data_IF_025058325091
#
_entry.id   IF_025058325091
#
_cell.length_a   1.000
_cell.length_b   1.000
_cell.length_c   1.000
_cell.angle_alpha   90.00
_cell.angle_beta   90.00
_cell.angle_gamma   90.00
#
_symmetry.space_group_name_H-M   'P 1'
#
loop_
_entity.id
_entity.type
_entity.pdbx_description
1 polymer ?
#
# COMPACT_ATOMS: atom_id res chain seq x y z
N UNK A 1 -16.39 -21.04 -3.78
CA UNK A 1 -15.69 -21.88 -4.86
C UNK A 1 -14.66 -20.75 -5.14
N UNK A 2 -13.53 -20.32 -4.64
CA UNK A 2 -12.38 -19.27 -4.88
C UNK A 2 -12.22 -19.45 -6.54
N UNK A 3 -11.45 -18.13 -6.58
CA UNK A 3 -10.88 -18.70 -8.69
C UNK A 3 -10.17 -19.81 -8.46
N UNK A 4 -10.29 -20.24 -9.36
CA UNK A 4 -9.38 -21.49 -10.29
C UNK A 4 -7.97 -21.07 -9.66
N UNK A 5 -7.06 -21.98 -8.98
CA UNK A 5 -5.78 -21.58 -8.78
C UNK A 5 -5.11 -21.42 -10.10
N UNK A 6 -4.77 -19.88 -10.22
CA UNK A 6 -3.58 -19.48 -10.97
C UNK A 6 -2.10 -20.17 -10.83
N UNK A 7 -1.88 -20.43 -11.47
CA UNK A 7 -0.73 -21.31 -11.47
C UNK A 7 0.75 -20.53 -11.33
N UNK A 8 1.39 -20.70 -10.28
CA UNK A 8 2.68 -20.09 -9.83
C UNK A 8 3.39 -19.78 -11.09
N UNK A 9 4.74 -18.95 -11.05
CA UNK A 9 5.70 -19.33 -12.22
C UNK A 9 6.79 -19.98 -12.04
N UNK A 10 7.01 -20.70 -12.82
CA UNK A 10 8.18 -22.00 -12.88
C UNK A 10 9.64 -21.94 -13.36
N UNK A 11 10.58 -22.42 -13.18
CA UNK A 11 10.51 -23.29 -11.80
C UNK A 11 10.67 -22.36 -10.56
N UNK A 12 10.30 -22.92 -9.28
CA UNK A 12 10.10 -22.57 -8.49
C UNK A 12 11.57 -22.87 -7.58
N UNK A 13 12.34 -21.51 -6.43
CA UNK A 13 13.51 -21.53 -6.66
C UNK A 13 14.02 -22.80 -5.91
N UNK A 14 12.83 -23.30 -5.10
CA UNK A 14 13.09 -24.80 -4.47
C UNK A 14 13.46 -25.61 -5.00
N UNK A 15 12.66 -25.87 -6.09
CA UNK A 15 12.72 -26.80 -7.26
C UNK A 15 13.60 -27.13 -7.86
N UNK A 16 14.36 -25.74 -8.11
CA UNK A 16 15.58 -25.58 -8.84
C UNK A 16 17.17 -25.65 -8.20
N UNK A 17 17.14 -25.45 -6.54
CA UNK A 17 18.10 -25.70 -5.71
C UNK A 17 18.18 -27.08 -5.20
N UNK A 18 17.06 -27.97 -5.51
CA UNK A 18 17.22 -29.78 -5.12
C UNK A 18 17.86 -30.20 -6.30
N UNK A 19 17.52 -29.82 -7.43
CA UNK A 19 17.96 -30.20 -8.80
C UNK A 19 19.40 -29.89 -8.82
N UNK A 20 20.07 -28.65 -8.61
CA UNK A 20 21.19 -28.05 -8.36
C UNK A 20 22.25 -29.16 -7.59
N UNK A 21 21.61 -29.37 -6.32
CA UNK A 21 22.03 -30.42 -5.58
C UNK A 21 22.07 -32.18 -5.91
N UNK A 22 21.18 -32.64 -6.31
CA UNK A 22 21.63 -33.96 -7.45
C UNK A 22 22.33 -34.01 -8.69
N UNK A 23 22.58 -33.11 -8.81
CA UNK A 23 23.37 -32.53 -9.75
C UNK A 23 25.11 -32.42 -9.27
N UNK A 24 25.36 -32.64 -8.16
CA UNK A 24 26.19 -32.51 -7.22
C UNK A 24 26.94 -31.04 -6.92
N UNK A 25 26.34 -29.93 -7.42
CA UNK A 25 26.51 -29.21 -7.14
C UNK A 25 26.98 -28.66 -5.70
N UNK A 26 27.73 -28.24 -5.24
CA UNK A 26 28.55 -27.79 -3.72
C UNK A 26 28.17 -26.81 -3.07
N UNK A 27 28.07 -25.69 -4.13
CA UNK A 27 28.26 -24.01 -3.69
C UNK A 27 26.64 -23.16 -4.24
N UNK A 28 26.17 -22.39 -3.79
CA UNK A 28 25.65 -21.70 -4.05
C UNK A 28 25.41 -20.42 -3.96
N UNK A 29 25.22 -19.76 -4.69
CA UNK A 29 24.96 -18.23 -4.35
C UNK A 29 23.97 -17.62 -4.82
N UNK A 30 22.68 -17.25 -4.02
CA UNK A 30 21.17 -16.58 -4.15
C UNK A 30 21.32 -14.83 -4.19
N UNK A 31 21.06 -14.63 -5.45
CA UNK A 31 21.36 -13.20 -6.00
C UNK A 31 19.39 -12.79 -6.02
N UNK A 32 18.92 -11.72 -4.73
CA UNK A 32 17.74 -11.16 -5.10
C UNK A 32 17.63 -10.50 -5.96
N UNK A 33 17.15 -10.63 -6.90
CA UNK A 33 16.44 -9.77 -7.96
C UNK A 33 15.37 -8.25 -8.09
N UNK A 34 14.16 -9.12 -7.28
CA UNK A 34 12.98 -8.25 -7.58
C UNK A 34 12.61 -7.00 -6.17
N UNK A 35 14.01 -7.32 -5.14
CA UNK A 35 13.89 -6.45 -4.41
C UNK A 35 14.99 -5.66 -3.88
N UNK A 36 14.73 -4.52 -3.55
CA UNK A 36 16.16 -3.86 -3.56
C UNK A 36 16.76 -3.62 -1.91
N UNK A 37 15.73 -3.68 -0.65
CA UNK A 37 15.82 -3.70 0.59
C UNK A 37 15.27 -4.93 0.83
N UNK A 38 15.78 -4.87 2.42
CA UNK A 38 15.60 -6.51 3.22
C UNK A 38 14.02 -6.28 3.77
N UNK A 39 13.01 -7.45 3.90
CA UNK A 39 11.88 -7.41 4.44
C UNK A 39 11.71 -8.63 5.04
N UNK A 40 10.80 -8.77 6.54
CA UNK A 40 11.04 -10.05 6.48
C UNK A 40 10.48 -11.50 5.76
N UNK A 41 9.79 -11.07 4.92
CA UNK A 41 9.57 -12.76 3.95
C UNK A 41 11.27 -12.76 3.02
N UNK A 42 11.75 -11.77 2.56
CA UNK A 42 13.40 -11.60 2.64
C UNK A 42 13.95 -12.56 3.17
N UNK A 43 14.31 -12.29 4.65
CA UNK A 43 14.97 -12.54 5.84
C UNK A 43 14.48 -13.98 5.85
N UNK A 44 13.24 -14.24 6.27
CA UNK A 44 13.10 -15.68 6.18
C UNK A 44 13.06 -17.06 5.28
N UNK A 45 12.19 -16.25 4.49
CA UNK A 45 12.19 -17.10 3.54
C UNK A 45 13.59 -17.50 2.56
N UNK A 46 14.34 -16.77 2.43
CA UNK A 46 15.93 -16.94 1.84
C UNK A 46 16.59 -17.22 2.82
N UNK A 47 17.04 -17.06 3.79
CA UNK A 47 18.45 -16.90 4.80
C UNK A 47 18.10 -18.42 5.72
N UNK A 48 16.70 -19.04 6.07
CA UNK A 48 16.31 -19.97 6.38
C UNK A 48 15.62 -21.15 5.96
N UNK A 49 14.41 -20.60 5.04
CA UNK A 49 13.87 -21.72 4.56
C UNK A 49 14.60 -22.60 3.22
N UNK A 50 15.31 -21.99 2.52
CA UNK A 50 15.97 -22.02 1.15
C UNK A 50 17.56 -22.14 1.57
N UNK A 51 18.03 -21.81 2.47
CA UNK A 51 19.16 -22.22 3.25
C UNK A 51 18.93 -24.13 3.81
N UNK A 52 18.05 -23.99 4.38
CA UNK A 52 17.50 -25.44 4.75
C UNK A 52 17.65 -26.22 3.56
N UNK A 53 16.72 -25.70 2.74
CA UNK A 53 16.68 -26.52 1.23
C UNK A 53 17.74 -26.90 0.38
N UNK A 54 18.86 -25.81 0.20
CA UNK A 54 20.10 -26.46 -0.06
C UNK A 54 20.99 -27.18 1.08
N UNK A 55 21.15 -26.63 2.04
CA UNK A 55 21.58 -28.05 3.14
C UNK A 55 21.03 -29.26 3.18
N UNK A 56 19.55 -29.53 3.12
CA UNK A 56 18.96 -30.79 2.42
C UNK A 56 19.56 -31.38 1.07
N UNK A 57 19.66 -30.53 -0.10
CA UNK A 57 19.85 -31.40 -1.04
C UNK A 57 21.41 -31.46 -1.38
N UNK A 58 22.16 -31.20 -0.27
CA UNK A 58 23.84 -31.69 -0.20
C UNK A 58 24.60 -30.00 -0.75
N UNK A 59 24.20 -29.35 -1.00
CA UNK A 59 25.01 -27.75 -0.70
C UNK A 59 25.61 -27.71 0.33
N UNK A 60 27.14 -27.64 0.22
CA UNK A 60 27.80 -26.98 1.42
C UNK A 60 27.90 -25.73 1.47
N UNK A 61 28.45 -25.06 0.93
CA UNK A 61 27.97 -23.92 0.87
C UNK A 61 27.23 -22.78 0.27
N UNK A 62 26.20 -22.18 1.11
CA UNK A 62 24.97 -21.50 0.66
C UNK A 62 25.48 -20.10 1.44
N UNK A 63 25.29 -18.96 0.28
CA UNK A 63 25.47 -17.65 0.46
C UNK A 63 24.53 -17.06 -0.40
N UNK A 64 23.76 -15.78 0.31
CA UNK A 64 22.87 -14.85 0.13
C UNK A 64 23.10 -13.93 -0.20
N UNK A 65 23.31 -12.77 -1.59
CA UNK A 65 23.42 -11.50 -1.70
C UNK A 65 23.07 -10.58 -0.10
N UNK A 66 23.39 -9.39 -0.21
CA UNK A 66 22.33 -8.74 0.16
C UNK A 66 21.76 -7.99 -0.49
N UNK A 67 20.41 -7.30 -0.33
CA UNK A 67 20.13 -6.20 -1.16
C UNK A 67 20.89 -4.85 -1.08
N UNK A 68 20.27 -3.72 -2.50
CA UNK A 68 21.31 -3.00 -2.47
C UNK A 68 21.17 -2.38 -1.40
N UNK A 69 20.13 -2.23 -0.72
CA UNK A 69 19.55 -1.09 0.24
C UNK A 69 19.93 0.33 0.48
N UNK A 70 21.03 0.48 0.89
CA UNK A 70 21.51 1.68 0.52
C UNK A 70 23.10 2.14 0.01
N UNK A 71 23.31 1.41 -0.56
CA UNK A 71 24.93 1.40 -1.57
C UNK A 71 25.04 2.82 -2.14
N UNK A 72 25.75 3.35 -2.01
CA UNK A 72 25.75 4.88 -3.19
C UNK A 72 26.11 4.61 -4.05
N UNK A 73 26.54 3.85 -4.83
CA UNK A 73 26.60 3.52 -6.00
C UNK A 73 24.94 3.18 -6.63
N UNK A 74 24.19 2.21 -5.93
CA UNK A 74 22.84 2.19 -6.59
C UNK A 74 22.25 3.98 -6.25
N UNK A 75 22.08 4.15 -5.11
CA UNK A 75 21.90 5.82 -4.64
C UNK A 75 22.08 6.47 -6.53
N UNK A 76 22.94 6.61 -6.98
CA UNK A 76 23.88 7.75 -7.48
C UNK A 76 22.91 6.95 -8.89
N UNK A 77 23.25 5.88 -9.17
CA UNK A 77 22.35 5.18 -9.91
C UNK A 77 20.95 6.13 -10.60
N UNK A 78 20.24 5.66 -9.18
CA UNK A 78 18.72 6.12 -9.27
C UNK A 78 19.04 7.81 -9.79
N UNK A 79 20.03 8.70 -8.96
CA UNK A 79 19.70 9.82 -9.18
C UNK A 79 20.09 10.32 -10.78
N UNK A 80 20.87 9.58 -11.31
CA UNK A 80 21.13 9.44 -13.24
C UNK A 80 19.92 9.07 -13.11
N UNK A 81 19.27 7.98 -13.04
CA UNK A 81 18.41 7.19 -13.50
C UNK A 81 17.22 8.54 -14.06
N UNK A 82 16.74 9.08 -12.53
CA UNK A 82 15.82 9.79 -12.37
C UNK A 82 16.10 11.29 -13.72
N UNK A 83 17.38 11.87 -13.30
CA UNK A 83 17.89 12.76 -13.95
C UNK A 83 17.73 13.06 -15.71
N UNK A 84 18.26 11.57 -16.26
CA UNK A 84 17.77 10.80 -17.26
C UNK A 84 16.11 11.40 -17.93
N UNK A 85 15.24 10.64 -17.01
CA UNK A 85 13.71 10.82 -17.27
C UNK A 85 13.40 12.17 -16.86
N UNK A 86 14.09 13.48 -16.56
CA UNK A 86 13.99 14.51 -16.40
C UNK A 86 13.60 15.07 -17.92
N UNK A 87 12.84 15.53 -18.66
CA UNK A 87 13.08 16.27 -19.93
C UNK A 87 13.33 17.55 -20.21
N UNK A 88 14.28 17.55 -21.29
CA UNK A 88 15.16 19.40 -21.51
C UNK A 88 13.70 20.46 -20.95
N UNK A 89 13.95 20.67 -19.93
CA UNK A 89 13.34 21.99 -19.76
C UNK A 89 13.34 22.79 -20.09
N UNK A 90 14.43 23.06 -21.30
CA UNK A 90 14.43 23.95 -22.54
C UNK A 90 13.68 23.95 -23.71
N UNK A 91 13.48 22.78 -23.96
CA UNK A 91 12.10 22.73 -24.88
C UNK A 91 11.08 22.68 -24.96
N UNK A 92 10.32 23.68 -25.78
CA UNK A 92 8.60 23.45 -25.56
C UNK A 92 7.95 22.19 -25.52
N UNK A 93 7.12 22.63 -24.46
CA UNK A 93 6.12 21.55 -24.10
C UNK A 93 5.51 20.89 -25.48
N UNK A 94 5.27 21.92 -26.39
CA UNK A 94 3.76 21.40 -27.76
C UNK A 94 4.52 20.63 -28.52
N UNK A 95 5.51 20.32 -28.25
CA UNK A 95 6.63 19.09 -29.85
C UNK A 95 6.28 17.50 -29.10
N UNK A 96 6.06 16.96 -27.72
CA UNK A 96 7.01 16.30 -27.41
C UNK A 96 5.76 14.88 -27.50
N UNK A 97 4.41 15.88 -27.09
CA UNK A 97 2.95 14.76 -26.94
C UNK A 97 2.95 14.20 -27.84
N UNK A 98 2.56 14.26 -29.11
CA UNK A 98 2.67 13.47 -30.45
C UNK A 98 3.40 12.41 -30.79
N UNK A 99 4.33 12.45 -30.15
CA UNK A 99 5.09 11.67 -30.61
C UNK A 99 5.73 10.14 -29.43
N UNK A 100 5.50 10.20 -28.53
CA UNK A 100 5.16 8.85 -27.80
C UNK A 100 6.37 9.20 -26.61
N UNK A 101 7.32 9.98 -26.72
CA UNK A 101 8.68 10.52 -25.85
C UNK A 101 7.56 10.32 -23.98
N UNK A 102 8.70 10.46 -23.15
CA UNK A 102 8.71 10.91 -22.11
C UNK A 102 8.22 12.18 -21.61
N UNK A 103 7.04 12.58 -20.91
CA UNK A 103 7.21 14.12 -20.34
C UNK A 103 7.23 14.17 -19.00
N UNK A 104 8.01 15.34 -18.54
CA UNK A 104 8.21 15.58 -17.23
C UNK A 104 7.11 16.32 -16.85
N UNK A 105 7.13 15.85 -15.45
CA UNK A 105 6.14 16.38 -14.01
C UNK A 105 5.67 17.84 -14.17
N UNK A 106 7.07 18.35 -15.00
CA UNK A 106 7.12 20.25 -14.93
C UNK A 106 5.87 20.42 -15.72
N UNK A 107 5.95 19.70 -17.06
CA UNK A 107 5.03 19.79 -17.92
C UNK A 107 3.49 19.12 -17.75
N UNK A 108 3.28 18.39 -17.18
CA UNK A 108 2.21 17.84 -16.35
C UNK A 108 1.66 19.36 -15.49
N UNK A 109 2.56 19.45 -14.87
CA UNK A 109 2.40 20.69 -13.44
C UNK A 109 1.52 21.92 -14.54
N UNK A 110 2.14 22.50 -15.54
CA UNK A 110 1.33 23.27 -16.80
C UNK A 110 -0.01 22.99 -17.48
N UNK A 111 -0.18 21.61 -17.15
CA UNK A 111 -1.17 20.84 -17.57
C UNK A 111 -2.11 20.73 -16.28
N UNK A 112 -1.85 20.02 -15.17
CA UNK A 112 -2.28 19.89 -14.39
C UNK A 112 -3.11 21.12 -13.10
N UNK A 113 -3.21 22.17 -14.37
CA UNK A 113 -4.13 23.21 -13.87
C UNK A 113 -5.67 22.52 -14.44
N UNK A 114 -5.70 20.98 -14.86
CA UNK A 114 -6.87 20.44 -15.73
C UNK A 114 -7.70 19.62 -14.72
N UNK A 115 -7.18 18.74 -13.56
CA UNK A 115 -8.14 18.14 -12.57
C UNK A 115 -7.84 18.85 -10.97
N UNK A 116 -8.95 19.46 -10.79
CA UNK A 116 -9.32 19.36 -9.41
C UNK A 116 -9.53 18.12 -9.02
N UNK A 117 -9.20 17.77 -7.43
CA UNK A 117 -9.55 16.62 -7.55
C UNK A 117 -11.29 16.28 -7.42
N UNK A 118 -12.36 17.21 -7.42
CA UNK A 118 -13.29 17.20 -7.99
C UNK A 118 -13.47 16.66 -9.43
N UNK A 119 -12.84 16.59 -10.35
CA UNK A 119 -13.11 16.30 -11.28
C UNK A 119 -12.33 15.02 -11.73
N UNK A 120 -11.64 14.54 -10.94
CA UNK A 120 -11.07 13.15 -11.28
C UNK A 120 -12.05 12.46 -10.14
N UNK A 121 -13.32 11.68 -11.12
CA UNK A 121 -13.88 10.54 -10.21
C UNK A 121 -13.25 9.62 -10.74
N UNK A 122 -12.34 9.21 -9.71
CA UNK A 122 -11.95 8.02 -9.27
C UNK A 122 -12.72 7.31 -8.59
N UNK A 123 -13.97 7.55 -8.14
CA UNK A 123 -14.98 7.01 -6.77
C UNK A 123 -15.73 6.80 -7.88
N UNK A 124 -16.84 5.29 -7.64
CA UNK A 124 -17.86 5.02 -8.20
C UNK A 124 -18.70 6.16 -7.79
N UNK A 125 -18.99 7.51 -9.01
CA UNK A 125 -20.22 8.27 -9.07
C UNK A 125 -21.50 7.79 -9.21
N UNK A 126 -22.17 6.73 -8.60
CA UNK A 126 -23.94 7.15 -8.21
C UNK A 126 -24.15 6.00 -7.01
N UNK A 127 -25.01 6.57 -6.68
CA UNK A 127 -26.21 6.30 -5.46
C UNK A 127 -27.29 6.83 -6.01
N UNK A 128 -28.61 6.24 -6.01
CA UNK A 128 -29.56 6.67 -6.92
C UNK A 128 -30.20 6.80 -5.10
N UNK A 129 -31.01 7.38 -4.66
CA UNK A 129 -31.43 8.10 -3.59
C UNK A 129 -30.91 8.51 -2.42
N UNK A 130 -30.30 9.89 -2.47
CA UNK A 130 -30.58 10.44 -0.84
C UNK A 130 -29.33 10.38 -0.33
N UNK A 131 -28.11 9.82 -0.25
CA UNK A 131 -26.93 9.86 0.20
C UNK A 131 -25.57 10.74 -0.67
N UNK A 132 -26.21 12.33 -0.28
CA UNK A 132 -25.17 13.14 -1.23
C UNK A 132 -23.88 13.23 0.24
N UNK A 133 -22.83 13.86 -0.54
CA UNK A 133 -21.50 13.91 0.70
C UNK A 133 -21.69 15.04 1.82
N UNK A 134 -22.44 15.57 1.47
CA UNK A 134 -23.26 17.03 2.70
C UNK A 134 -24.21 15.74 3.40
N UNK A 135 -24.60 14.91 2.74
CA UNK A 135 -25.90 14.35 3.91
C UNK A 135 -24.94 13.24 4.84
N UNK A 136 -24.01 12.60 4.47
CA UNK A 136 -22.69 11.74 4.82
C UNK A 136 -22.23 12.65 5.96
N UNK A 137 -21.86 13.90 5.61
CA UNK A 137 -20.84 14.23 6.73
C UNK A 137 -21.78 14.71 7.82
N UNK A 138 -22.72 15.58 7.30
CA UNK A 138 -24.42 16.01 8.29
C UNK A 138 -24.71 14.35 9.37
N UNK A 139 -25.13 13.43 8.91
CA UNK A 139 -25.55 12.22 9.21
C UNK A 139 -24.45 11.09 10.45
N UNK A 140 -23.14 11.75 10.07
CA UNK A 140 -21.49 11.59 10.46
C UNK A 140 -21.52 12.45 11.89
N UNK A 141 -21.85 13.79 11.78
CA UNK A 141 -21.67 14.57 12.65
C UNK A 141 -23.20 14.60 13.45
N UNK A 142 -24.15 14.30 13.17
CA UNK A 142 -25.45 13.78 14.08
C UNK A 142 -24.69 12.34 14.74
N UNK A 143 -24.32 11.34 14.85
CA UNK A 143 -24.09 10.20 14.90
C UNK A 143 -23.00 10.43 15.72
N UNK A 144 -21.68 11.15 15.58
CA UNK A 144 -20.66 11.58 16.64
C UNK A 144 -21.34 12.06 17.56
N UNK A 145 -22.22 13.30 17.60
CA UNK A 145 -23.07 13.87 18.90
C UNK A 145 -23.56 12.78 19.48
N UNK A 146 -24.61 12.32 18.88
CA UNK A 146 -24.94 11.16 19.68
C UNK A 146 -24.51 10.33 20.78
N UNK A 147 -22.85 9.61 20.12
CA UNK A 147 -22.30 8.69 20.78
C UNK A 147 -21.74 9.69 21.60
N UNK A 148 -20.85 10.69 21.49
CA UNK A 148 -20.60 11.92 22.61
C UNK A 148 -21.13 12.12 23.91
N UNK A 149 -22.62 12.26 23.49
CA UNK A 149 -23.37 12.47 24.44
C UNK A 149 -23.77 11.03 25.46
N UNK A 150 -24.00 10.42 24.70
CA UNK A 150 -24.12 8.70 25.26
C UNK A 150 -22.90 8.53 26.57
N UNK A 151 -21.73 8.76 25.94
CA UNK A 151 -20.57 8.65 26.57
C UNK A 151 -20.25 9.55 27.50
N UNK A 152 -20.99 10.78 27.68
CA UNK A 152 -20.78 11.65 28.40
C UNK A 152 -22.32 11.23 29.57
N UNK A 153 -23.16 10.70 28.83
CA UNK A 153 -23.72 10.93 29.84
C UNK A 153 -23.65 9.12 30.41
N UNK A 154 -22.75 8.44 30.31
CA UNK A 154 -22.39 7.04 30.38
C UNK A 154 -21.39 7.36 31.87
N UNK A 155 -20.35 8.74 31.75
CA UNK A 155 -19.02 8.54 32.64
C UNK A 155 -19.70 9.79 33.54
N UNK A 156 -20.45 10.36 33.39
CA UNK A 156 -20.79 11.77 34.20
C UNK A 156 -22.05 11.57 35.01
N UNK A 157 -22.25 11.25 36.50
CA UNK A 157 -23.40 10.72 37.19
C UNK A 157 -24.07 11.77 37.34
N UNK A 158 -23.64 13.12 37.11
CA UNK A 158 -24.73 14.19 37.13
C UNK A 158 -25.86 14.32 36.40
N UNK A 159 -25.37 14.06 34.69
CA UNK A 159 -25.55 14.29 34.08
C UNK A 159 -27.17 13.17 34.15
N UNK A 160 -26.61 11.72 34.47
CA UNK A 160 -27.77 10.80 34.33
C UNK A 160 -28.44 11.15 35.56
N UNK A 161 -28.27 12.11 36.60
CA UNK A 161 -29.34 12.38 37.77
C UNK A 161 -30.07 13.51 36.93
N UNK A 162 -29.82 14.44 36.43
CA UNK A 162 -30.36 15.00 35.52
C UNK A 162 -31.29 14.22 34.21
N UNK A 163 -31.42 13.49 33.39
CA UNK A 163 -31.53 12.75 32.88
C UNK A 163 -33.18 12.24 33.46
N UNK A 164 -32.37 11.40 34.63
CA UNK A 164 -33.48 10.28 35.35
C UNK A 164 -34.56 11.13 35.88
N UNK A 165 -34.28 12.67 36.87
CA UNK A 165 -35.38 13.86 37.18
C UNK A 165 -36.02 13.99 35.87
N UNK A 166 -35.82 14.57 35.09
CA UNK A 166 -36.62 14.78 33.75
C UNK A 166 -37.40 13.86 32.65
N UNK A 167 -37.03 12.27 33.13
CA UNK A 167 -37.75 11.36 32.65
C UNK A 167 -39.13 10.94 33.74
N UNK A 168 -38.72 10.90 35.28
CA UNK A 168 -39.83 11.21 36.38
C UNK A 168 -40.73 12.73 36.20
N UNK A 169 -40.01 13.29 35.89
CA UNK A 169 -40.98 14.79 35.82
C UNK A 169 -42.19 14.97 34.34
N UNK A 170 -41.57 13.86 33.23
CA UNK A 170 -42.48 14.00 32.44
C UNK A 170 -43.42 12.77 32.80
N UNK A 171 -43.53 11.40 32.96
CA UNK A 171 -44.16 10.60 33.79
C UNK A 171 -45.13 11.42 34.34
N UNK A 172 -44.67 12.11 35.52
CA UNK A 172 -45.78 12.81 36.47
C UNK A 172 -46.47 13.83 35.46
N UNK A 173 -46.50 14.33 34.65
CA UNK A 173 -46.76 15.60 33.89
C UNK A 173 -47.85 14.54 32.51
N UNK A 174 -47.16 13.19 32.79
CA UNK A 174 -48.66 12.36 31.37
C UNK A 174 -49.32 11.60 32.08
N UNK A 175 -49.39 11.52 33.54
CA UNK A 175 -50.54 10.62 34.01
C UNK A 175 -51.44 11.02 34.97
#
# INVERSE_FOLDING_TARGET
>A
IGPEAVPWTEPSTTDTIEKLGREGTRTLLLVPVSFVFEHMGTLNEMDRELADVATRAGIRDFVRVPTLGTDDEFIDTLASVVQEALPDLNQPSMQIINQGEPVALNVVNEYVTLYTKDQLQLVPQERPWGFTEQAEVVNGRLAMAAITLSVALTLDPTLKALVAMYKASKAAVTG
#
